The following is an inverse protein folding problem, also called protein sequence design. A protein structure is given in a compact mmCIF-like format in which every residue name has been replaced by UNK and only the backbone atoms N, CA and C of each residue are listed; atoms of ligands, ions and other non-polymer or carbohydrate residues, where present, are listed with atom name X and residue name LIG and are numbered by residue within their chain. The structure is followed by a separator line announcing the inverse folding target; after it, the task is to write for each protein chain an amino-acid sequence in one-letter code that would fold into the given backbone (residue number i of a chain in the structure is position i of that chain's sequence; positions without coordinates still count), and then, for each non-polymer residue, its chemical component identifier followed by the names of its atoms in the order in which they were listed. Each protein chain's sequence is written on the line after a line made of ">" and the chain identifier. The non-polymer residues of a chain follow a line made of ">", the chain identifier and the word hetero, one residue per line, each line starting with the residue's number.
data_IF_873497517801
#
_entry.id   IF_873497517801
#
_cell.length_a   1.000
_cell.length_b   1.000
_cell.length_c   1.000
_cell.angle_alpha   90.00
_cell.angle_beta   90.00
_cell.angle_gamma   90.00
#
_symmetry.space_group_name_H-M   'P 1'
#
loop_
_entity.id
_entity.type
_entity.pdbx_description
1 polymer ?
#
# COMPACT_ATOMS: atom_id res chain seq x y z
N UNK A 1 -41.38 -13.38 1.04
CA UNK A 1 -40.41 -13.06 -0.44
C UNK A 1 -39.57 -11.64 0.56
N UNK A 2 -38.19 -11.54 0.35
CA UNK A 2 -37.38 -11.17 0.49
C UNK A 2 -37.14 -8.97 1.21
N UNK A 3 -36.87 -9.33 2.43
CA UNK A 3 -36.48 -7.86 2.76
C UNK A 3 -35.26 -8.16 2.61
N UNK A 4 -34.06 -6.93 2.01
CA UNK A 4 -32.86 -6.92 1.21
C UNK A 4 -32.75 -5.82 2.72
N UNK A 5 -31.75 -6.53 3.40
CA UNK A 5 -31.14 -5.41 4.59
C UNK A 5 -29.68 -5.80 4.99
N UNK A 6 -29.14 -5.81 4.05
CA UNK A 6 -27.69 -5.63 3.71
C UNK A 6 -26.87 -5.01 4.21
N UNK A 7 -27.04 -4.32 5.44
CA UNK A 7 -25.99 -2.80 6.28
C UNK A 7 -24.34 -3.33 6.01
N UNK A 8 -24.46 -3.32 5.15
CA UNK A 8 -22.39 -3.00 4.89
C UNK A 8 -22.17 -1.72 5.02
N UNK A 9 -20.96 -2.38 5.83
CA UNK A 9 -19.88 -1.27 6.01
C UNK A 9 -19.91 -0.33 6.23
N UNK A 10 -19.88 -0.10 7.64
CA UNK A 10 -19.24 1.16 8.44
C UNK A 10 -17.66 1.00 8.98
N UNK A 11 -17.19 1.21 7.63
CA UNK A 11 -15.13 1.22 7.75
C UNK A 11 -14.88 2.98 8.00
N UNK A 12 -15.43 3.43 8.59
CA UNK A 12 -15.01 4.75 9.40
C UNK A 12 -13.63 4.71 8.88
N UNK A 13 -12.95 6.17 8.97
CA UNK A 13 -11.77 6.30 8.64
C UNK A 13 -10.83 6.69 9.93
N UNK A 14 -10.03 5.52 10.02
CA UNK A 14 -8.83 6.30 11.26
C UNK A 14 -7.63 6.74 10.29
N UNK A 15 -7.91 8.23 10.68
CA UNK A 15 -7.59 8.79 9.53
C UNK A 15 -7.24 9.89 10.88
N UNK A 16 -6.19 9.51 12.03
CA UNK A 16 -5.83 10.60 12.52
C UNK A 16 -4.98 9.83 13.76
N UNK A 17 -3.56 8.98 13.31
CA UNK A 17 -2.62 9.16 14.42
C UNK A 17 -1.31 9.31 13.23
N UNK A 18 -1.20 10.70 13.44
CA UNK A 18 0.26 11.34 12.55
C UNK A 18 1.49 11.38 13.28
N UNK A 19 1.97 9.61 12.88
CA UNK A 19 3.16 9.27 13.65
C UNK A 19 4.23 10.08 14.56
N UNK A 20 3.57 9.38 15.82
CA UNK A 20 3.93 9.74 16.96
C UNK A 20 5.31 8.71 16.71
N UNK A 21 6.32 9.17 17.12
CA UNK A 21 7.75 8.44 17.66
C UNK A 21 7.97 7.17 17.38
N UNK A 22 8.98 6.90 16.45
CA UNK A 22 9.52 5.85 16.21
C UNK A 22 10.42 4.98 15.05
N UNK A 23 11.34 4.65 14.61
CA UNK A 23 12.20 3.74 13.75
C UNK A 23 11.43 2.31 13.73
N UNK A 24 10.13 2.58 13.83
CA UNK A 24 9.04 1.27 13.20
C UNK A 24 8.81 1.23 12.16
N UNK A 25 9.67 0.13 11.41
CA UNK A 25 8.99 -0.29 10.01
C UNK A 25 7.49 -0.45 9.71
N UNK A 26 7.28 0.77 8.97
CA UNK A 26 5.87 1.23 8.66
C UNK A 26 5.79 0.34 7.33
N UNK A 27 4.71 -0.56 7.54
CA UNK A 27 4.10 -1.29 6.61
C UNK A 27 2.93 -0.26 5.50
N UNK A 28 2.64 -0.30 4.31
CA UNK A 28 2.23 0.33 3.68
C UNK A 28 1.03 -0.85 2.93
N UNK A 29 -0.14 -0.70 2.40
CA UNK A 29 -1.11 -1.49 1.65
C UNK A 29 -0.93 -0.99 0.66
N UNK A 30 -1.25 -1.84 -0.59
CA UNK A 30 -1.16 -1.47 -1.96
C UNK A 30 -1.63 -0.45 -2.65
N UNK A 31 -2.84 0.36 -1.67
CA UNK A 31 -4.11 1.06 -2.04
C UNK A 31 -2.86 2.44 -1.71
N UNK A 32 -2.61 2.38 -0.27
CA UNK A 32 -1.44 3.29 0.31
C UNK A 32 -0.38 3.94 -0.90
N UNK A 33 0.46 2.66 -0.73
CA UNK A 33 1.66 2.87 -2.31
C UNK A 33 1.36 3.47 -3.23
N UNK A 34 0.05 2.55 -4.15
CA UNK A 34 -0.19 3.72 -5.14
C UNK A 34 -0.67 5.48 -5.02
N UNK A 35 -1.23 5.25 -4.07
CA UNK A 35 -1.29 6.69 -3.83
C UNK A 35 -0.30 7.47 -3.28
N UNK A 36 0.85 7.58 -3.15
CA UNK A 36 2.33 7.43 -2.72
C UNK A 36 2.77 7.87 -4.19
N UNK A 37 2.85 6.72 -4.70
CA UNK A 37 3.79 6.56 -6.29
C UNK A 37 2.92 7.28 -7.15
N UNK A 38 1.73 7.79 -6.69
CA UNK A 38 0.86 8.04 -8.33
C UNK A 38 0.50 7.26 -9.57
N UNK A 39 0.41 6.08 -9.01
CA UNK A 39 0.28 4.94 -9.63
C UNK A 39 -0.82 4.03 -9.71
N UNK A 40 -1.09 3.27 -11.04
CA UNK A 40 -2.61 2.36 -10.80
C UNK A 40 -2.58 1.18 -9.54
N UNK A 41 -2.86 0.83 -8.57
CA UNK A 41 -2.90 -0.27 -8.03
C UNK A 41 -2.71 -1.60 -8.72
N UNK A 42 -2.73 -1.66 -10.20
CA UNK A 42 -2.55 -2.67 -11.22
C UNK A 42 -0.94 -2.75 -11.31
N UNK A 43 -0.08 -1.50 -11.42
CA UNK A 43 1.15 -1.24 -11.88
C UNK A 43 1.98 -1.83 -10.16
N UNK A 44 1.24 -1.16 -9.13
CA UNK A 44 1.75 -1.57 -7.44
C UNK A 44 1.44 -3.13 -7.74
N UNK A 45 0.64 -4.31 -7.87
CA UNK A 45 0.69 -5.11 -8.09
C UNK A 45 1.42 -5.85 -9.20
N UNK A 46 1.63 -5.34 -10.28
CA UNK A 46 2.86 -6.12 -11.63
C UNK A 46 4.04 -5.76 -10.38
N UNK A 47 4.92 -4.82 -9.54
CA UNK A 47 5.97 -4.44 -8.98
C UNK A 47 6.16 -5.60 -8.49
N UNK A 48 4.86 -6.05 -7.55
CA UNK A 48 5.34 -7.04 -6.21
C UNK A 48 5.08 -8.42 -7.16
N UNK A 49 4.40 -8.88 -7.98
CA UNK A 49 5.05 -9.77 -8.66
C UNK A 49 6.00 -10.18 -9.42
N UNK A 50 6.71 -9.12 -9.83
CA UNK A 50 7.82 -8.79 -10.81
C UNK A 50 9.01 -9.32 -9.74
N UNK A 51 8.55 -8.68 -8.59
CA UNK A 51 9.78 -9.09 -7.68
C UNK A 51 10.51 -7.53 -7.50
N UNK A 52 10.01 -6.26 -8.12
CA UNK A 52 10.71 -5.07 -8.19
C UNK A 52 10.42 -4.44 -6.65
N UNK A 53 9.29 -4.74 -5.81
CA UNK A 53 8.86 -3.70 -4.71
C UNK A 53 8.59 -5.29 -3.91
N UNK A 54 9.56 -4.67 -2.87
CA UNK A 54 9.48 -5.91 -1.89
C UNK A 54 8.42 -5.92 -1.15
N UNK A 55 7.28 -7.21 -0.91
CA UNK A 55 6.33 -6.81 -0.35
C UNK A 55 5.89 -8.54 -0.03
N UNK A 56 5.87 -8.11 1.62
CA UNK A 56 5.06 -9.55 2.39
C UNK A 56 3.90 -9.47 2.65
N UNK A 57 3.11 -11.03 2.32
CA UNK A 57 1.82 -11.11 2.64
C UNK A 57 1.66 -11.50 3.59
N UNK A 58 0.41 -10.81 4.04
CA UNK A 58 -0.28 -10.85 5.26
C UNK A 58 -1.72 -11.20 4.99
N UNK A 59 -1.86 -12.35 5.51
CA UNK A 59 -3.38 -12.91 5.30
C UNK A 59 -3.54 -12.77 4.22
N UNK A 60 -4.58 -12.44 3.14
CA UNK A 60 -5.05 -12.42 1.92
C UNK A 60 -4.98 -10.86 0.98
N UNK A 61 -3.76 -10.23 2.20
CA UNK A 61 -3.41 -8.36 1.74
C UNK A 61 -1.90 -8.75 1.63
N UNK A 62 -1.58 -7.60 0.61
CA UNK A 62 0.01 -7.49 0.71
C UNK A 62 0.08 -5.84 1.51
N UNK A 63 1.71 -6.18 2.19
CA UNK A 63 2.01 -4.90 2.39
C UNK A 63 3.28 -5.02 2.15
N UNK A 64 3.58 -3.55 1.63
CA UNK A 64 4.74 -3.14 1.30
C UNK A 64 5.75 -2.44 2.43
N UNK A 65 6.87 -2.65 2.43
CA UNK A 65 7.77 -1.28 3.56
C UNK A 65 7.88 -0.02 3.04
N UNK A 66 7.20 1.03 3.79
CA UNK A 66 7.80 2.00 3.59
C UNK A 66 9.11 2.62 3.07
N UNK A 67 10.51 2.07 3.55
CA UNK A 67 11.68 1.96 2.97
C UNK A 67 11.67 1.38 1.54
N UNK A 68 11.23 0.84 1.09
CA UNK A 68 11.44 -0.35 0.42
C UNK A 68 10.47 0.61 -0.77
N UNK A 69 9.45 1.13 -0.46
CA UNK A 69 8.74 2.50 -1.82
C UNK A 69 9.76 3.18 -1.93
N UNK A 70 10.29 4.18 -0.79
CA UNK A 70 11.51 4.88 -0.97
C UNK A 70 12.49 4.79 -1.75
N UNK A 71 13.40 3.67 -1.50
CA UNK A 71 14.31 3.06 -2.09
C UNK A 71 13.99 2.75 -3.55
N UNK A 72 13.07 2.30 -4.04
CA UNK A 72 12.39 2.07 -5.56
C UNK A 72 12.39 3.38 -5.65
N UNK A 73 11.75 4.43 -5.30
CA UNK A 73 11.60 5.94 -6.12
C UNK A 73 12.77 6.11 -6.28
N UNK A 74 14.00 6.29 -5.48
CA UNK A 74 15.02 7.03 -5.56
C UNK A 74 15.67 6.07 -7.01
N UNK A 75 15.48 5.02 -6.86
CA UNK A 75 16.37 4.24 -7.90
C UNK A 75 15.85 4.70 -9.13
N UNK A 76 14.50 4.48 -9.50
CA UNK A 76 13.81 4.58 -10.41
C UNK A 76 14.30 6.34 -10.85
N UNK A 77 14.45 7.06 -10.20
CA UNK A 77 14.73 8.39 -10.85
C UNK A 77 15.88 8.53 -11.20
N UNK A 78 16.91 7.29 -11.49
CA UNK A 78 18.52 7.33 -11.93
C UNK A 78 18.04 6.49 -13.25
N UNK A 79 17.34 5.83 -13.55
CA UNK A 79 17.17 5.02 -14.82
C UNK A 79 16.10 5.74 -16.01
N UNK A 80 15.39 7.17 -15.94
CA UNK A 80 14.52 8.21 -16.85
C UNK A 80 15.39 9.30 -17.07
N UNK A 81 17.13 8.86 -16.63
CA UNK A 81 17.96 10.27 -17.20
C UNK A 81 18.73 9.76 -18.81
#
# INVERSE_FOLDING_TARGET
>A
MSGNSQARSANTPVSAVGNVLGGGTQFLTVAEVANLMRVSKMTVYRLVHSGELPAVRVGRSFRVHAKAVHDYLETSYFDAG
#
